data_IF_381721413454
#
_entry.id   IF_381721413454
#
_cell.length_a   1.000
_cell.length_b   1.000
_cell.length_c   1.000
_cell.angle_alpha   90.00
_cell.angle_beta   90.00
_cell.angle_gamma   90.00
#
_symmetry.space_group_name_H-M   'P 1'
#
loop_
_entity.id
_entity.type
_entity.pdbx_description
1 polymer ?
#
# COMPACT_ATOMS: atom_id res chain seq x y z
N UNK A 1 56.85 -27.01 -13.17
CA UNK A 1 55.98 -26.62 -13.22
C UNK A 1 55.49 -25.93 -15.07
N UNK A 2 55.04 -26.38 -15.69
CA UNK A 2 54.47 -26.27 -16.90
C UNK A 2 54.14 -24.64 -17.12
N UNK A 3 54.44 -23.83 -18.18
CA UNK A 3 54.41 -22.16 -18.74
C UNK A 3 53.29 -22.30 -19.00
N UNK A 4 52.02 -22.69 -18.95
CA UNK A 4 50.95 -22.59 -18.79
C UNK A 4 50.30 -22.63 -17.12
N UNK A 5 50.81 -22.90 -16.48
CA UNK A 5 50.77 -22.60 -14.88
C UNK A 5 51.04 -21.65 -14.30
N UNK A 6 52.24 -20.70 -15.21
CA UNK A 6 52.69 -19.67 -14.47
C UNK A 6 51.74 -18.76 -15.21
N UNK A 7 51.22 -19.05 -16.45
CA UNK A 7 50.66 -17.55 -17.27
C UNK A 7 49.27 -17.59 -15.98
N UNK A 8 48.43 -18.33 -16.09
CA UNK A 8 47.33 -18.63 -15.31
C UNK A 8 47.40 -18.21 -13.70
N UNK A 9 48.35 -18.36 -13.40
CA UNK A 9 49.02 -17.54 -11.92
C UNK A 9 49.30 -16.24 -11.45
N UNK A 10 49.59 -15.92 -12.95
CA UNK A 10 49.89 -14.36 -13.24
C UNK A 10 48.74 -13.58 -13.30
N UNK A 11 47.93 -14.34 -14.71
CA UNK A 11 46.86 -14.02 -14.98
C UNK A 11 45.90 -13.53 -13.41
N UNK A 12 45.43 -14.84 -12.81
CA UNK A 12 44.91 -14.34 -11.56
C UNK A 12 45.13 -13.86 -10.41
N UNK A 13 46.94 -13.77 -10.07
CA UNK A 13 47.37 -12.18 -9.01
C UNK A 13 46.80 -10.99 -9.77
N UNK A 14 46.83 -11.12 -11.14
CA UNK A 14 46.40 -9.52 -12.06
C UNK A 14 45.18 -9.53 -11.78
N UNK A 15 44.57 -10.16 -11.72
CA UNK A 15 42.85 -9.86 -11.73
C UNK A 15 42.71 -9.71 -10.25
N UNK A 16 43.04 -10.14 -9.21
CA UNK A 16 43.34 -10.10 -7.29
C UNK A 16 43.56 -8.97 -7.41
N UNK A 17 44.90 -8.22 -8.30
CA UNK A 17 45.43 -7.07 -7.55
C UNK A 17 44.51 -6.18 -8.57
N UNK A 18 43.98 -6.45 -9.08
CA UNK A 18 42.73 -5.55 -9.90
C UNK A 18 41.66 -5.30 -9.14
N UNK A 19 40.98 -6.31 -8.38
CA UNK A 19 40.28 -6.44 -7.72
C UNK A 19 40.31 -5.56 -6.31
N UNK A 20 41.65 -5.74 -5.65
CA UNK A 20 42.32 -4.82 -4.68
C UNK A 20 42.28 -3.57 -4.54
N UNK A 21 42.53 -3.07 -5.71
CA UNK A 21 42.73 -1.88 -6.30
C UNK A 21 41.45 -0.82 -6.76
N UNK A 22 40.28 -1.74 -6.98
CA UNK A 22 39.25 -1.44 -6.63
C UNK A 22 38.38 -0.36 -5.30
N UNK A 23 39.46 0.45 -5.07
CA UNK A 23 39.49 1.22 -3.35
C UNK A 23 38.35 1.92 -3.76
N UNK A 24 37.23 1.54 -2.60
CA UNK A 24 36.36 2.38 -2.50
C UNK A 24 36.84 3.70 -1.35
N UNK A 25 36.94 4.44 -2.65
CA UNK A 25 37.22 5.98 -2.10
C UNK A 25 35.85 6.43 -1.04
N UNK A 26 35.86 6.71 -0.08
CA UNK A 26 34.86 7.29 0.90
C UNK A 26 34.25 8.52 0.26
N UNK A 27 33.31 8.52 -0.01
CA UNK A 27 32.61 10.06 -0.61
C UNK A 27 33.10 11.03 0.39
N UNK A 28 33.68 11.00 1.66
CA UNK A 28 34.50 11.80 2.11
C UNK A 28 35.77 12.57 1.61
N UNK A 29 36.23 10.91 1.30
CA UNK A 29 37.55 11.25 0.34
C UNK A 29 37.92 11.96 -0.67
N UNK A 30 36.87 11.94 -1.61
CA UNK A 30 36.42 12.66 -3.02
C UNK A 30 35.90 13.93 -2.60
N UNK A 31 35.16 14.59 -1.46
CA UNK A 31 34.94 15.72 -1.17
C UNK A 31 35.84 16.54 -0.73
N UNK A 32 36.66 16.03 0.10
CA UNK A 32 37.77 16.87 1.05
C UNK A 32 39.38 16.02 0.66
N UNK A 33 39.45 15.09 -0.10
CA UNK A 33 40.74 14.12 0.06
C UNK A 33 41.89 14.93 -0.17
N UNK A 34 42.07 16.44 -0.59
CA UNK A 34 43.33 16.64 -0.99
C UNK A 34 43.72 17.68 0.43
N UNK A 35 44.33 17.16 1.40
CA UNK A 35 44.70 18.15 2.36
C UNK A 35 45.89 19.12 1.87
N UNK A 36 46.09 20.32 1.68
CA UNK A 36 46.52 21.24 1.22
C UNK A 36 48.29 21.41 2.18
N UNK A 37 49.31 20.74 1.29
CA UNK A 37 50.44 20.53 1.92
C UNK A 37 50.49 22.00 2.32
N UNK A 38 51.08 21.83 3.93
CA UNK A 38 52.18 22.76 5.13
C UNK A 38 53.09 23.56 3.86
N UNK A 39 52.84 24.32 2.97
CA UNK A 39 53.92 24.75 2.06
C UNK A 39 54.74 26.57 2.98
N UNK A 40 54.99 26.20 4.17
CA UNK A 40 56.05 27.32 4.94
C UNK A 40 57.22 27.43 3.67
N UNK A 41 57.17 28.75 3.25
CA UNK A 41 58.72 29.08 2.70
C UNK A 41 58.94 29.37 1.60
N UNK A 42 58.23 29.47 0.10
CA UNK A 42 59.34 30.24 -0.96
C UNK A 42 58.90 31.51 -1.34
N UNK A 43 58.88 32.61 -0.95
CA UNK A 43 58.85 34.25 -1.78
C UNK A 43 59.44 33.94 -3.13
N UNK A 44 58.27 33.50 -4.06
CA UNK A 44 59.01 34.04 -5.39
C UNK A 44 57.30 34.17 -5.90
N UNK A 45 56.92 35.44 -6.62
CA UNK A 45 55.74 35.58 -7.34
C UNK A 45 54.66 35.16 -8.57
N UNK A 46 55.50 33.48 -8.71
CA UNK A 46 54.98 33.03 -9.42
C UNK A 46 54.38 31.91 -8.58
N UNK A 47 54.07 31.57 -7.83
CA UNK A 47 53.54 30.44 -7.07
C UNK A 47 52.12 30.91 -6.38
N UNK A 48 51.97 32.79 -6.14
CA UNK A 48 50.51 33.02 -6.03
C UNK A 48 49.69 33.15 -6.69
N UNK A 49 49.65 33.10 -7.92
CA UNK A 49 48.86 32.74 -9.05
C UNK A 49 48.91 31.50 -9.21
N UNK A 50 49.77 30.25 -9.33
CA UNK A 50 49.44 28.56 -9.03
C UNK A 50 48.47 28.59 -8.37
N UNK A 51 48.51 28.76 -7.02
CA UNK A 51 47.86 28.45 -5.90
C UNK A 51 46.54 29.60 -6.40
N UNK A 52 46.35 30.34 -6.58
CA UNK A 52 45.05 31.16 -6.96
C UNK A 52 44.27 30.50 -7.75
N UNK A 53 44.95 29.63 -9.29
CA UNK A 53 44.00 28.86 -10.73
C UNK A 53 44.27 27.55 -9.54
N UNK A 54 44.42 26.98 -8.66
CA UNK A 54 44.14 25.66 -7.78
C UNK A 54 43.45 26.34 -7.22
N UNK A 55 43.26 27.24 -6.06
CA UNK A 55 42.12 27.52 -5.43
C UNK A 55 40.73 27.67 -6.34
N UNK A 56 40.65 28.58 -7.40
CA UNK A 56 39.57 28.94 -8.36
C UNK A 56 39.26 26.96 -9.05
N UNK A 57 40.26 26.24 -9.35
CA UNK A 57 39.84 24.73 -10.30
C UNK A 57 39.05 24.20 -9.27
N UNK A 58 39.61 24.46 -7.64
CA UNK A 58 38.90 23.65 -6.57
C UNK A 58 37.55 24.33 -6.05
N UNK A 59 37.24 25.73 -6.39
CA UNK A 59 36.18 26.37 -6.32
C UNK A 59 35.02 25.36 -7.61
N UNK A 60 35.52 25.56 -8.46
CA UNK A 60 34.58 24.85 -9.68
C UNK A 60 34.38 23.10 -9.54
N UNK A 61 35.28 22.80 -9.12
CA UNK A 61 35.05 21.23 -9.05
C UNK A 61 33.88 21.63 -7.40
N UNK A 62 33.92 22.22 -6.39
CA UNK A 62 32.79 22.12 -5.26
C UNK A 62 31.72 22.31 -5.76
N UNK A 63 31.72 23.51 -6.75
CA UNK A 63 30.52 24.26 -7.23
C UNK A 63 29.46 22.70 -8.21
N UNK A 64 30.58 22.73 -9.36
CA UNK A 64 29.88 21.28 -9.86
C UNK A 64 29.19 19.94 -8.95
N UNK A 65 29.94 19.64 -7.84
CA UNK A 65 30.05 18.54 -6.78
C UNK A 65 28.37 19.35 -5.93
N UNK A 66 28.43 20.54 -5.73
CA UNK A 66 27.05 20.82 -5.32
C UNK A 66 25.96 21.00 -6.22
N UNK A 67 26.31 21.12 -7.46
CA UNK A 67 24.95 21.00 -8.36
C UNK A 67 24.54 19.53 -8.46
N UNK A 68 25.60 18.72 -9.04
CA UNK A 68 24.94 17.38 -8.75
C UNK A 68 24.36 16.75 -7.61
N UNK A 69 24.31 17.09 -6.37
CA UNK A 69 24.30 16.84 -5.08
C UNK A 69 22.98 17.18 -5.05
N UNK A 70 22.64 18.42 -5.34
CA UNK A 70 21.68 19.11 -5.52
C UNK A 70 20.32 18.49 -6.46
N UNK A 71 21.06 17.96 -7.73
CA UNK A 71 20.04 17.43 -8.57
C UNK A 71 19.84 15.76 -8.14
N UNK A 72 20.63 15.34 -7.54
CA UNK A 72 20.34 14.06 -7.08
C UNK A 72 19.05 14.28 -5.93
N UNK A 73 19.47 15.12 -4.68
CA UNK A 73 18.65 15.69 -3.99
C UNK A 73 17.12 15.74 -4.36
N UNK A 74 17.17 16.80 -5.12
CA UNK A 74 15.69 16.67 -6.60
C UNK A 74 15.19 15.42 -6.79
N UNK A 75 15.70 14.82 -7.44
CA UNK A 75 15.14 13.28 -7.83
C UNK A 75 15.38 12.50 -6.52
N UNK A 76 15.96 12.43 -5.81
CA UNK A 76 15.29 11.97 -4.11
C UNK A 76 14.06 12.40 -3.35
N UNK A 77 13.96 14.01 -3.56
CA UNK A 77 12.33 14.18 -2.98
C UNK A 77 11.00 14.08 -3.91
N UNK A 78 11.58 14.11 -5.44
CA UNK A 78 10.56 13.55 -6.48
C UNK A 78 9.98 12.18 -6.29
N UNK A 79 11.13 11.24 -6.55
CA UNK A 79 10.95 9.88 -6.44
C UNK A 79 10.30 9.68 -4.60
N UNK A 80 10.31 10.25 -3.55
CA UNK A 80 10.24 9.80 -2.46
C UNK A 80 8.37 10.38 -2.34
N UNK A 81 7.96 11.73 -2.79
CA UNK A 81 6.81 12.08 -3.48
C UNK A 81 6.08 11.44 -3.92
N UNK A 82 6.34 10.75 -4.79
CA UNK A 82 5.28 9.82 -5.78
C UNK A 82 4.95 8.51 -4.22
N UNK A 83 6.21 8.22 -4.05
CA UNK A 83 6.36 6.71 -3.47
C UNK A 83 5.28 7.01 -2.30
N UNK A 84 5.07 7.85 -1.28
CA UNK A 84 4.31 8.58 -0.43
C UNK A 84 3.22 8.38 -0.71
N UNK A 85 3.01 9.27 -1.78
CA UNK A 85 1.21 9.53 -2.63
C UNK A 85 0.96 8.08 -2.76
N UNK A 86 1.49 7.64 -3.38
CA UNK A 86 1.41 6.11 -3.63
C UNK A 86 0.89 4.91 -2.54
N UNK A 87 1.75 5.25 -1.34
CA UNK A 87 1.40 4.18 0.03
C UNK A 87 -0.19 4.41 0.71
N UNK A 88 -0.17 6.38 0.44
CA UNK A 88 -1.64 7.10 1.06
C UNK A 88 -2.78 6.31 -0.12
N UNK A 89 -2.59 6.40 -1.05
CA UNK A 89 -3.69 5.71 -1.95
C UNK A 89 -4.07 4.44 -1.39
N UNK A 90 -2.77 3.16 -1.70
CA UNK A 90 -2.94 2.38 -1.29
C UNK A 90 -3.78 2.13 -0.01
N UNK A 91 -3.53 2.96 1.21
CA UNK A 91 -3.78 2.96 2.41
C UNK A 91 -5.20 3.54 2.92
N UNK A 92 -5.71 4.29 2.23
CA UNK A 92 -7.14 4.78 1.51
C UNK A 92 -8.27 3.48 1.20
N UNK A 93 -7.86 3.11 0.00
CA UNK A 93 -8.49 2.02 -0.56
C UNK A 93 -8.72 0.82 0.30
N UNK A 94 -7.43 0.66 1.06
CA UNK A 94 -7.85 -0.69 1.98
C UNK A 94 -8.88 -0.17 2.91
N UNK A 95 -8.73 1.13 3.65
CA UNK A 95 -9.79 1.52 4.35
C UNK A 95 -11.32 2.11 3.64
N UNK A 96 -11.52 2.17 2.89
CA UNK A 96 -12.59 2.48 2.05
C UNK A 96 -13.12 1.05 1.89
N UNK A 97 -12.27 -0.17 1.60
CA UNK A 97 -12.89 -1.51 1.35
C UNK A 97 -13.24 -2.17 2.63
N UNK A 98 -12.38 -1.94 3.84
CA UNK A 98 -12.73 -2.13 5.41
C UNK A 98 -14.07 -1.51 5.44
N UNK A 99 -14.68 -0.69 5.52
CA UNK A 99 -15.38 0.75 5.17
C UNK A 99 -16.83 -0.30 4.76
N UNK A 100 -16.66 0.09 3.48
CA UNK A 100 -17.76 -0.75 2.62
C UNK A 100 -17.98 -1.99 3.20
N UNK A 101 -16.92 -3.00 3.66
CA UNK A 101 -17.37 -4.50 4.03
C UNK A 101 -17.97 -4.14 5.81
N UNK A 102 -18.22 -3.10 6.65
CA UNK A 102 -18.70 -2.26 7.97
C UNK A 102 -19.64 -2.85 7.51
N UNK A 103 -19.88 -1.47 6.70
CA UNK A 103 -21.61 -0.85 5.92
C UNK A 103 -22.16 -2.17 5.59
N UNK A 104 -21.82 -3.09 5.14
CA UNK A 104 -22.34 -4.29 4.14
C UNK A 104 -22.73 -5.32 5.35
N UNK A 105 -21.73 -5.20 6.32
CA UNK A 105 -21.97 -6.13 7.78
C UNK A 105 -23.34 -5.54 8.32
N UNK A 106 -23.30 -4.00 8.53
CA UNK A 106 -24.55 -3.45 9.61
C UNK A 106 -25.54 -3.25 8.72
N UNK A 107 -25.86 -3.47 7.34
CA UNK A 107 -26.84 -4.23 6.58
C UNK A 107 -27.63 -5.17 6.91
N UNK A 108 -26.91 -6.23 6.89
CA UNK A 108 -26.86 -7.55 6.78
C UNK A 108 -27.86 -7.82 8.19
N UNK A 109 -26.73 -7.26 9.18
CA UNK A 109 -27.06 -7.12 10.51
C UNK A 109 -28.61 -7.10 10.66
N UNK A 110 -28.86 -5.58 9.73
CA UNK A 110 -30.36 -5.20 10.15
C UNK A 110 -31.11 -6.52 9.24
N UNK A 111 -30.81 -6.82 8.35
CA UNK A 111 -31.49 -8.13 7.13
C UNK A 111 -32.06 -8.89 7.92
N UNK A 112 -30.89 -9.38 9.13
CA UNK A 112 -31.40 -10.82 9.59
C UNK A 112 -32.52 -10.26 10.83
N UNK A 113 -32.22 -9.16 11.80
CA UNK A 113 -32.61 -9.02 12.51
C UNK A 113 -34.22 -8.83 12.38
N UNK A 114 -34.47 -8.00 11.01
CA UNK A 114 -35.89 -7.99 10.73
C UNK A 114 -36.79 -9.54 9.88
N UNK A 115 -35.97 -10.38 9.91
CA UNK A 115 -36.33 -11.33 9.31
C UNK A 115 -36.58 -12.15 10.46
N UNK A 116 -35.75 -12.39 11.45
CA UNK A 116 -36.03 -13.16 12.68
C UNK A 116 -36.95 -12.79 13.43
N UNK A 117 -37.96 -11.10 13.77
CA UNK A 117 -38.63 -10.40 14.30
C UNK A 117 -40.01 -10.75 13.54
N UNK A 118 -40.75 -10.77 14.20
CA UNK A 118 -42.25 -10.81 14.15
C UNK A 118 -42.59 -9.59 12.47
N UNK A 119 -43.12 -10.40 11.86
CA UNK A 119 -43.68 -9.68 10.46
C UNK A 119 -44.04 -7.79 10.92
N UNK A 120 -43.85 -7.38 10.85
CA UNK A 120 -44.92 -5.90 10.90
C UNK A 120 -45.68 -5.47 9.46
N UNK A 121 -45.33 -6.33 8.25
CA UNK A 121 -46.04 -6.50 7.20
C UNK A 121 -46.17 -7.35 6.70
N UNK A 122 -47.40 -7.60 6.13
CA UNK A 122 -47.43 -9.27 5.16
C UNK A 122 -46.64 -9.13 4.08
N UNK A 123 -45.48 -10.32 3.91
CA UNK A 123 -44.96 -10.61 3.22
C UNK A 123 -43.63 -9.82 2.77
N UNK A 124 -43.06 -9.60 4.34
CA UNK A 124 -41.78 -9.25 4.15
C UNK A 124 -40.93 -9.99 4.50
N UNK A 125 -40.74 -11.10 5.34
CA UNK A 125 -40.19 -12.20 4.99
C UNK A 125 -39.49 -12.58 3.34
N UNK A 126 -40.67 -12.95 3.31
CA UNK A 126 -40.30 -13.19 1.53
C UNK A 126 -39.58 -12.51 0.65
N UNK A 127 -39.39 -11.16 0.77
CA UNK A 127 -38.78 -9.60 0.26
C UNK A 127 -37.49 -9.77 0.73
N UNK A 128 -37.11 -10.06 1.65
CA UNK A 128 -35.97 -10.46 2.40
C UNK A 128 -35.07 -11.81 1.85
N UNK A 129 -35.43 -12.40 1.68
CA UNK A 129 -35.28 -14.07 1.34
C UNK A 129 -34.25 -13.78 0.03
N UNK A 130 -34.31 -13.36 -1.15
CA UNK A 130 -33.24 -12.93 -1.88
C UNK A 130 -31.80 -12.17 -1.72
N UNK A 131 -32.62 -10.99 -0.80
CA UNK A 131 -31.87 -9.76 0.07
C UNK A 131 -30.38 -10.83 0.89
N UNK A 132 -30.97 -11.84 1.91
CA UNK A 132 -30.35 -12.97 2.23
C UNK A 132 -29.39 -13.74 1.53
N UNK A 133 -30.14 -14.19 0.62
CA UNK A 133 -29.53 -15.26 -0.85
C UNK A 133 -28.20 -14.19 -1.10
N UNK A 134 -28.15 -12.82 -1.89
CA UNK A 134 -27.01 -12.66 -2.16
C UNK A 134 -26.39 -11.73 -1.23
N UNK A 135 -26.70 -11.52 -0.20
CA UNK A 135 -25.45 -11.05 0.96
C UNK A 135 -25.14 -12.06 1.35
N UNK A 136 -25.86 -13.25 1.63
CA UNK A 136 -24.66 -14.39 2.28
C UNK A 136 -23.61 -15.26 1.50
N UNK A 137 -24.52 -15.16 0.30
CA UNK A 137 -24.05 -16.17 -1.12
C UNK A 137 -24.64 -17.76 -0.81
N UNK A 138 -25.92 -17.75 -0.59
CA UNK A 138 -26.24 -18.95 -0.45
C UNK A 138 -27.01 -19.65 -1.24
N UNK A 139 -26.73 -21.25 -1.09
CA UNK A 139 -26.89 -22.36 -1.91
C UNK A 139 -28.33 -22.11 -1.95
N UNK A 140 -29.01 -22.92 -3.29
CA UNK A 140 -30.26 -22.96 -3.69
C UNK A 140 -31.25 -24.23 -2.62
N UNK A 141 -30.59 -24.75 -2.25
CA UNK A 141 -30.81 -25.67 -1.22
C UNK A 141 -31.06 -24.59 0.21
N UNK A 142 -30.47 -24.09 0.79
CA UNK A 142 -30.41 -22.86 1.54
C UNK A 142 -31.49 -21.93 1.08
N UNK A 143 -31.53 -21.08 0.08
CA UNK A 143 -32.58 -20.66 0.00
C UNK A 143 -34.10 -20.90 -0.24
N UNK A 144 -34.22 -22.70 -0.70
CA UNK A 144 -35.42 -23.35 -1.05
C UNK A 144 -36.01 -23.40 0.98
N UNK A 145 -34.74 -23.76 1.62
CA UNK A 145 -35.15 -23.68 2.85
C UNK A 145 -35.73 -22.30 3.41
N UNK A 146 -35.07 -21.41 3.35
CA UNK A 146 -35.19 -20.03 3.92
C UNK A 146 -37.24 -19.31 3.05
N UNK A 147 -37.36 -20.14 1.98
CA UNK A 147 -38.41 -20.14 1.22
C UNK A 147 -39.30 -20.51 2.15
N UNK A 148 -39.38 -22.28 2.12
CA UNK A 148 -40.35 -22.87 3.19
C UNK A 148 -40.61 -21.94 4.37
N UNK A 149 -39.64 -21.07 5.55
CA UNK A 149 -39.86 -20.94 6.79
C UNK A 149 -40.65 -19.71 6.23
N UNK A 150 -40.70 -18.44 5.26
CA UNK A 150 -40.89 -17.56 4.73
C UNK A 150 -42.54 -17.61 4.64
N UNK A 151 -43.05 -18.59 3.96
CA UNK A 151 -44.31 -19.20 3.59
C UNK A 151 -45.11 -19.55 4.52
N UNK A 152 -44.23 -20.52 5.57
CA UNK A 152 -44.81 -20.86 6.61
C UNK A 152 -45.34 -20.27 7.83
N UNK A 153 -44.73 -19.19 8.00
CA UNK A 153 -45.07 -17.92 9.00
C UNK A 153 -46.21 -16.95 8.32
N UNK A 154 -46.26 -16.98 7.17
CA UNK A 154 -47.54 -16.07 6.19
C UNK A 154 -48.86 -17.27 6.49
N UNK A 155 -48.49 -18.55 6.51
CA UNK A 155 -50.06 -18.92 6.39
C UNK A 155 -50.54 -19.26 8.01
N UNK A 156 -49.53 -19.64 9.18
CA UNK A 156 -50.19 -19.26 10.16
C UNK A 156 -50.22 -18.48 10.96
N UNK A 157 -49.85 -16.97 10.28
CA UNK A 157 -50.62 -15.79 10.47
C UNK A 157 -52.26 -15.41 10.37
N UNK A 158 -52.00 -15.78 8.72
CA UNK A 158 -53.64 -15.90 7.93
C UNK A 158 -54.54 -16.65 9.01
N UNK A 159 -54.36 -18.11 9.48
CA UNK A 159 -54.66 -18.48 10.59
C UNK A 159 -55.69 -17.89 11.83
N UNK A 160 -54.49 -17.46 12.05
CA UNK A 160 -55.10 -16.47 13.50
C UNK A 160 -55.44 -15.28 13.14
N UNK A 161 -55.59 -14.07 12.16
CA UNK A 161 -56.13 -13.24 11.80
C UNK A 161 -57.45 -13.74 11.50
N UNK A 162 -57.84 -14.78 10.70
CA UNK A 162 -59.22 -15.18 10.46
C UNK A 162 -60.01 -15.51 12.06
N UNK A 163 -59.35 -16.13 12.76
CA UNK A 163 -60.43 -16.53 13.60
C UNK A 163 -61.11 -15.41 14.37
N UNK A 164 -60.30 -14.34 14.79
CA UNK A 164 -60.80 -13.23 15.25
C UNK A 164 -61.82 -12.17 14.76
N UNK A 165 -61.47 -12.52 12.88
CA UNK A 165 -62.66 -11.88 12.20
C UNK A 165 -63.92 -12.40 12.12
N UNK A 166 -64.17 -13.52 11.96
CA UNK A 166 -65.02 -14.53 12.11
C UNK A 166 -65.87 -14.25 13.18
N UNK A 167 -65.74 -14.26 14.53
CA UNK A 167 -66.27 -14.01 15.51
C UNK A 167 -67.53 -12.36 15.82
N UNK A 168 -66.89 -11.53 14.84
CA UNK A 168 -67.49 -9.84 14.99
C UNK A 168 -67.96 -9.62 13.21
N UNK A 169 -68.00 -10.94 12.66
CA UNK A 169 -69.30 -11.06 11.64
C UNK A 169 -70.46 -11.32 12.53
N UNK A 170 -70.74 -12.16 13.42
CA UNK A 170 -71.64 -12.95 14.01
C UNK A 170 -72.42 -11.83 14.63
N UNK A 171 -71.61 -10.35 15.57
CA UNK A 171 -72.21 -9.76 16.22
C UNK A 171 -72.90 -8.62 15.80
N UNK A 172 -72.95 -8.16 14.37
CA UNK A 172 -73.36 -7.37 13.37
C UNK A 172 -74.80 -7.50 12.74
N UNK A 173 -75.49 -8.32 13.63
CA UNK A 173 -77.12 -9.10 12.76
C UNK A 173 -77.66 -8.76 14.30
N UNK A 174 -78.32 -7.34 14.95
CA UNK A 174 -78.89 -7.07 16.01
C UNK A 174 -79.31 -5.66 15.76
#
# INVERSE_FOLDING_TARGET
MNNEQVVVYFAFKHIHDLEERRHERTLEDVLFGDEIPDTASHYGDDNGVKSVHELMEHNERLTKNLQHTRELLSDSEATNATLVAQEEIRRMERNEQRLSHIENSEYLKNVIIKFLCPERVSGERMQLVPILTTMLRLSPEETERLNRIAAQDETSRRESEGTWGSYLRWGRLN
#
